data_IF_228143868999
#
_entry.id   IF_228143868999
#
_cell.length_a   1.000
_cell.length_b   1.000
_cell.length_c   1.000
_cell.angle_alpha   90.00
_cell.angle_beta   90.00
_cell.angle_gamma   90.00
#
_symmetry.space_group_name_H-M   'P 1'
#
loop_
_entity.id
_entity.type
_entity.pdbx_description
1 polymer ?
#
# COMPACT_ATOMS: atom_id res chain seq x y z
N UNK A 1 -67.36 -35.52 10.43
CA UNK A 1 -65.91 -36.87 10.92
C UNK A 1 -64.70 -35.81 10.24
N UNK A 2 -63.97 -35.91 11.05
CA UNK A 2 -62.21 -35.15 11.28
C UNK A 2 -61.62 -36.48 10.29
N UNK A 3 -60.95 -35.85 9.42
CA UNK A 3 -59.06 -35.74 9.09
C UNK A 3 -58.94 -35.33 7.95
N UNK A 4 -57.42 -34.48 8.58
CA UNK A 4 -56.09 -34.35 8.09
C UNK A 4 -55.86 -32.85 6.85
N UNK A 5 -56.02 -31.76 7.67
CA UNK A 5 -55.53 -30.94 6.50
C UNK A 5 -54.03 -30.43 7.53
N UNK A 6 -52.66 -31.30 7.25
CA UNK A 6 -51.45 -31.01 7.29
C UNK A 6 -50.41 -31.14 6.90
N UNK A 7 -50.13 -30.99 5.47
CA UNK A 7 -48.72 -30.99 4.91
C UNK A 7 -48.39 -29.65 4.02
N UNK A 8 -48.94 -28.41 4.65
CA UNK A 8 -47.97 -27.02 4.49
C UNK A 8 -47.47 -26.36 5.08
N UNK A 9 -46.67 -26.81 5.72
CA UNK A 9 -46.36 -25.97 6.87
C UNK A 9 -44.67 -26.62 7.18
N UNK A 10 -43.49 -27.58 6.55
CA UNK A 10 -42.79 -27.67 6.69
C UNK A 10 -41.83 -27.30 5.42
N UNK A 11 -42.28 -27.02 4.21
CA UNK A 11 -41.37 -26.15 2.88
C UNK A 11 -40.94 -24.79 2.80
N UNK A 12 -41.38 -23.88 4.10
CA UNK A 12 -41.00 -23.14 4.00
C UNK A 12 -39.41 -22.57 4.97
N UNK A 13 -38.96 -23.54 5.48
CA UNK A 13 -37.90 -23.48 6.38
C UNK A 13 -36.52 -23.55 6.00
N UNK A 14 -36.70 -24.77 4.73
CA UNK A 14 -35.30 -25.41 4.37
C UNK A 14 -34.57 -24.61 3.23
N UNK A 15 -35.82 -23.12 2.62
CA UNK A 15 -34.52 -22.08 1.57
C UNK A 15 -33.84 -21.26 2.71
N UNK A 16 -34.29 -20.82 3.40
CA UNK A 16 -33.40 -19.41 4.29
C UNK A 16 -32.20 -20.79 4.85
N UNK A 17 -32.42 -21.71 5.47
CA UNK A 17 -31.48 -22.56 5.99
C UNK A 17 -30.24 -22.97 5.29
N UNK A 18 -30.90 -23.07 3.53
CA UNK A 18 -30.26 -23.77 2.85
C UNK A 18 -29.24 -22.07 2.12
N UNK A 19 -29.56 -21.22 1.82
CA UNK A 19 -29.43 -20.09 1.87
C UNK A 19 -28.29 -19.66 2.67
N UNK A 20 -28.39 -19.64 3.80
CA UNK A 20 -27.32 -19.18 4.74
C UNK A 20 -26.31 -20.22 5.15
N UNK A 21 -26.05 -21.52 4.66
CA UNK A 21 -25.26 -22.95 4.79
C UNK A 21 -24.25 -22.23 3.03
N UNK A 22 -24.96 -21.87 2.47
CA UNK A 22 -24.29 -21.43 0.87
C UNK A 22 -23.53 -20.53 0.91
N UNK A 23 -24.06 -19.70 1.08
CA UNK A 23 -23.53 -18.30 1.96
C UNK A 23 -22.06 -18.08 2.99
N UNK A 24 -22.46 -19.42 4.04
CA UNK A 24 -21.29 -19.27 4.61
C UNK A 24 -20.19 -20.08 4.12
N UNK A 25 -20.30 -20.94 3.32
CA UNK A 25 -19.53 -21.89 2.39
C UNK A 25 -18.64 -20.93 1.98
N UNK A 26 -19.63 -20.42 0.58
CA UNK A 26 -18.95 -19.59 0.05
C UNK A 26 -18.18 -18.20 0.22
N UNK A 27 -18.04 -17.57 1.73
CA UNK A 27 -17.61 -16.56 2.22
C UNK A 27 -16.17 -17.68 2.81
N UNK A 28 -16.37 -18.54 3.47
CA UNK A 28 -14.89 -19.53 3.94
C UNK A 28 -14.12 -19.99 2.38
N UNK A 29 -14.71 -19.98 1.48
CA UNK A 29 -14.17 -20.14 0.41
C UNK A 29 -12.91 -19.35 -0.05
N UNK A 30 -14.04 -17.87 0.24
CA UNK A 30 -13.46 -16.48 -0.63
C UNK A 30 -12.16 -16.29 0.42
N UNK A 31 -12.48 -16.88 1.88
CA UNK A 31 -11.75 -15.91 2.30
C UNK A 31 -10.14 -16.76 2.45
N UNK A 32 -10.15 -17.89 2.27
CA UNK A 32 -9.37 -18.97 1.61
C UNK A 32 -8.37 -18.56 0.80
N UNK A 33 -9.35 -18.24 -0.34
CA UNK A 33 -8.63 -17.93 -2.02
C UNK A 33 -7.64 -16.25 -1.46
N UNK A 34 -8.50 -15.76 -0.37
CA UNK A 34 -7.45 -14.73 -0.41
C UNK A 34 -6.43 -14.56 0.11
N UNK A 35 -6.92 -15.58 1.13
CA UNK A 35 -5.47 -15.93 2.07
C UNK A 35 -4.66 -16.42 1.50
N UNK A 36 -4.48 -17.57 0.26
CA UNK A 36 -3.70 -18.05 -0.18
C UNK A 36 -2.85 -16.80 -1.34
N UNK A 37 -3.96 -16.72 -2.13
CA UNK A 37 -3.04 -14.78 -3.03
C UNK A 37 -2.05 -14.47 -2.37
N UNK A 38 -2.52 -13.60 -0.92
CA UNK A 38 -1.65 -13.28 -0.44
C UNK A 38 -0.42 -13.55 0.58
N UNK A 39 -0.38 -14.45 0.72
CA UNK A 39 0.62 -15.71 0.95
C UNK A 39 1.66 -16.03 -0.77
N UNK A 40 0.94 -16.32 -1.64
CA UNK A 40 1.71 -16.29 -2.92
C UNK A 40 2.56 -14.75 -3.20
N UNK A 41 1.79 -13.27 -3.01
CA UNK A 41 2.05 -12.27 -3.41
C UNK A 41 3.13 -12.05 -2.43
N UNK A 42 2.73 -12.09 -0.78
CA UNK A 42 4.47 -12.23 -0.54
C UNK A 42 5.92 -12.72 -0.41
N UNK A 43 5.39 -13.68 -1.03
CA UNK A 43 6.98 -15.08 -1.11
C UNK A 43 7.17 -14.75 -2.68
N UNK A 44 6.26 -14.01 -3.68
CA UNK A 44 6.67 -13.92 -4.97
C UNK A 44 6.26 -12.53 -5.35
N UNK A 45 6.66 -11.51 -5.05
CA UNK A 45 7.03 -10.05 -4.68
C UNK A 45 7.50 -9.59 -6.59
N UNK A 46 6.58 -8.69 -7.10
CA UNK A 46 7.16 -8.81 -8.62
C UNK A 46 8.46 -7.34 -8.39
N UNK A 47 9.29 -7.75 -9.59
CA UNK A 47 10.60 -6.59 -10.07
C UNK A 47 9.82 -5.40 -9.82
N UNK A 48 10.56 -4.57 -9.42
CA UNK A 48 10.21 -2.80 -9.48
C UNK A 48 10.47 -2.63 -11.25
N UNK A 49 9.16 -1.67 -12.04
CA UNK A 49 9.34 -1.12 -12.66
C UNK A 49 10.24 -0.14 -13.28
N UNK A 50 10.18 0.68 -12.09
CA UNK A 50 10.86 1.65 -11.87
C UNK A 50 10.73 2.69 -10.64
N UNK A 51 10.42 4.06 -10.65
CA UNK A 51 10.45 4.36 -9.04
C UNK A 51 9.03 4.80 -9.19
N UNK A 52 8.22 4.72 -9.60
CA UNK A 52 6.35 4.39 -9.29
C UNK A 52 5.89 3.16 -9.72
N UNK A 53 4.86 2.58 -9.05
CA UNK A 53 4.60 1.44 -9.16
C UNK A 53 3.21 1.03 -8.33
N UNK A 54 2.75 1.38 -9.27
CA UNK A 54 1.06 2.00 -8.74
C UNK A 54 -0.08 0.86 -9.06
N UNK A 55 -0.29 -0.11 -8.35
CA UNK A 55 -1.36 -1.32 -8.37
C UNK A 55 -2.42 -0.85 -8.14
N UNK A 56 -2.75 0.33 -7.82
CA UNK A 56 -4.16 0.79 -7.36
C UNK A 56 -4.47 1.46 -8.31
N UNK A 57 -3.90 2.28 -9.21
CA UNK A 57 -3.87 3.11 -10.50
C UNK A 57 -4.97 4.44 -10.07
N UNK A 58 -4.01 5.25 -8.82
CA UNK A 58 -4.64 6.12 -8.55
C UNK A 58 -3.74 7.61 -9.26
N UNK A 59 -2.78 6.93 -10.43
CA UNK A 59 -2.02 8.09 -10.78
C UNK A 59 -2.31 7.86 -12.25
N UNK A 60 -2.44 9.08 -13.15
CA UNK A 60 -2.22 8.68 -14.65
C UNK A 60 -0.90 8.09 -15.19
N UNK A 61 -0.56 7.67 -16.40
CA UNK A 61 0.27 8.09 -17.05
C UNK A 61 1.46 9.36 -16.85
N UNK A 62 0.78 9.97 -17.16
CA UNK A 62 1.62 11.85 -17.34
C UNK A 62 1.77 12.08 -15.90
N UNK A 63 1.30 11.61 -14.65
CA UNK A 63 1.49 12.01 -13.76
C UNK A 63 2.65 11.00 -12.93
N UNK A 64 2.75 9.92 -13.21
CA UNK A 64 3.63 8.28 -13.03
C UNK A 64 4.80 9.20 -14.05
N UNK A 65 5.31 9.73 -14.83
CA UNK A 65 6.07 10.20 -15.73
C UNK A 65 6.78 11.93 -14.99
N UNK A 66 5.75 12.44 -14.43
CA UNK A 66 6.16 13.63 -13.60
C UNK A 66 6.86 13.35 -12.33
N UNK A 67 6.37 12.20 -11.77
CA UNK A 67 6.97 11.98 -10.47
C UNK A 67 8.15 10.94 -10.52
N UNK A 68 8.59 10.07 -11.84
CA UNK A 68 9.66 9.44 -11.96
C UNK A 68 10.90 10.59 -12.25
N UNK A 69 10.35 11.53 -13.26
CA UNK A 69 11.19 12.40 -13.41
C UNK A 69 11.62 13.28 -11.99
N UNK A 70 11.12 13.62 -11.27
CA UNK A 70 11.38 14.62 -9.86
C UNK A 70 12.02 13.61 -9.18
N UNK A 71 11.62 12.41 -8.92
CA UNK A 71 12.65 11.44 -8.03
C UNK A 71 13.86 10.71 -8.69
N UNK A 72 14.29 10.89 -10.24
CA UNK A 72 15.34 10.61 -10.93
C UNK A 72 16.14 11.28 -10.72
N UNK A 73 15.78 12.66 -11.17
CA UNK A 73 16.54 14.36 -10.91
C UNK A 73 17.37 14.55 -9.27
N UNK A 74 16.50 13.94 -8.56
CA UNK A 74 16.67 13.54 -7.31
C UNK A 74 17.63 12.67 -6.67
N UNK A 75 17.70 11.58 -7.32
CA UNK A 75 18.57 10.99 -7.46
C UNK A 75 19.84 10.90 -8.10
N UNK A 76 20.05 11.49 -9.56
CA UNK A 76 21.02 12.31 -9.38
C UNK A 76 22.02 13.59 -9.31
N UNK A 77 21.43 14.17 -8.34
CA UNK A 77 21.78 15.49 -7.95
C UNK A 77 22.26 14.51 -5.85
N UNK A 78 21.75 13.50 -5.62
CA UNK A 78 21.82 13.48 -4.22
C UNK A 78 22.25 11.60 -3.86
N UNK A 79 22.43 10.88 -4.72
CA UNK A 79 22.51 9.45 -4.91
C UNK A 79 21.13 8.78 -3.91
N UNK A 80 20.18 9.29 -3.45
CA UNK A 80 19.55 8.56 -2.80
C UNK A 80 17.98 8.54 -3.71
N UNK A 81 17.69 6.58 -3.36
CA UNK A 81 16.76 6.35 -4.15
C UNK A 81 15.36 6.23 -3.50
N UNK A 82 14.67 6.87 -3.96
CA UNK A 82 13.19 7.00 -3.79
C UNK A 82 11.68 5.90 -4.47
N UNK A 83 11.92 5.52 -3.92
CA UNK A 83 10.67 4.75 -4.35
C UNK A 83 9.11 4.59 -4.40
N UNK A 84 7.95 4.83 -4.55
CA UNK A 84 6.81 4.74 -4.73
C UNK A 84 5.93 3.72 -5.15
N UNK A 85 5.28 2.92 -4.40
CA UNK A 85 4.31 1.58 -4.24
C UNK A 85 2.68 2.35 -3.72
N UNK A 86 1.89 1.50 -4.38
CA UNK A 86 0.43 1.56 -3.72
C UNK A 86 0.24 0.11 -3.75
N UNK A 87 -0.47 -0.19 -2.76
CA UNK A 87 -0.97 -1.70 -2.46
C UNK A 87 -2.09 -1.86 -1.84
N UNK A 88 -2.90 -2.57 -3.33
CA UNK A 88 -4.30 -2.97 -2.47
C UNK A 88 -4.74 -3.74 -1.52
N UNK A 89 -5.30 -3.79 -1.76
CA UNK A 89 -6.49 -4.08 -0.18
C UNK A 89 -6.23 -5.40 -0.94
N UNK A 90 -6.54 -6.49 -2.01
CA UNK A 90 -6.62 -7.92 -2.27
C UNK A 90 -4.80 -8.61 -1.88
N UNK A 91 -3.67 -7.18 -1.85
CA UNK A 91 -2.52 -8.23 -1.84
C UNK A 91 -2.07 -7.97 -0.51
N UNK A 92 -2.76 -7.53 0.73
CA UNK A 92 -2.31 -7.30 2.25
C UNK A 92 -3.75 -7.24 3.01
N UNK A 93 -3.51 -7.49 3.82
CA UNK A 93 -4.96 -7.11 5.37
C UNK A 93 -3.95 -5.69 5.58
N UNK A 94 -5.46 -5.16 6.24
CA UNK A 94 -4.90 -3.83 6.80
C UNK A 94 -3.69 -3.58 7.98
N UNK A 95 -3.73 -4.47 8.69
CA UNK A 95 -3.11 -4.65 10.12
C UNK A 95 -1.69 -5.42 9.69
N UNK A 96 -1.65 -5.92 7.93
CA UNK A 96 0.04 -6.37 7.45
C UNK A 96 0.63 -5.23 6.13
N UNK A 97 -0.67 -4.29 6.40
CA UNK A 97 -0.02 -2.95 5.37
C UNK A 97 1.57 -2.52 5.49
N UNK A 98 1.97 -2.07 7.40
CA UNK A 98 3.01 -2.27 7.55
C UNK A 98 4.43 -2.64 7.01
N UNK A 99 4.12 -4.60 7.47
CA UNK A 99 5.06 -5.57 7.15
C UNK A 99 5.18 -6.03 5.66
N UNK A 100 4.34 -5.98 4.56
CA UNK A 100 4.38 -5.66 3.29
C UNK A 100 5.13 -4.41 2.86
N UNK A 101 5.11 -3.17 3.43
CA UNK A 101 5.64 -2.33 3.20
C UNK A 101 7.28 -2.40 3.02
N UNK A 102 7.72 -2.73 4.13
CA UNK A 102 9.01 -2.81 4.69
C UNK A 102 9.56 -4.16 3.96
N UNK A 103 8.74 -5.13 3.69
CA UNK A 103 8.97 -6.25 3.09
C UNK A 103 9.53 -6.23 1.34
N UNK A 104 8.66 -5.27 0.94
CA UNK A 104 8.79 -4.54 -0.44
C UNK A 104 10.12 -3.87 -0.74
N UNK A 105 10.33 -2.68 0.52
CA UNK A 105 11.53 -2.05 0.36
C UNK A 105 12.85 -2.80 0.53
N UNK A 106 12.83 -3.54 1.43
CA UNK A 106 13.95 -4.55 1.76
C UNK A 106 13.85 -5.83 0.24
N UNK A 107 12.73 -6.21 -0.26
CA UNK A 107 13.08 -7.36 -1.48
C UNK A 107 14.03 -6.32 -3.04
N UNK A 108 12.78 -5.64 -3.15
CA UNK A 108 13.82 -4.48 -4.32
C UNK A 108 15.21 -4.00 -4.10
N UNK A 109 15.51 -3.43 -2.49
CA UNK A 109 16.84 -3.11 -2.34
C UNK A 109 17.25 -2.21 -2.61
N UNK A 110 15.91 -1.20 -2.21
CA UNK A 110 15.83 0.44 -2.65
C UNK A 110 17.16 0.97 -1.79
N UNK A 111 18.14 1.67 -2.30
CA UNK A 111 19.51 2.00 -1.71
C UNK A 111 20.63 1.66 -2.54
N UNK A 112 21.88 2.67 -2.80
CA UNK A 112 22.70 2.29 -3.30
C UNK A 112 23.45 1.13 -2.34
N UNK A 113 24.36 -0.01 -2.88
CA UNK A 113 24.85 -0.79 -2.10
C UNK A 113 26.25 -0.13 -0.96
N UNK A 114 26.31 -0.39 0.36
CA UNK A 114 26.64 0.59 1.48
C UNK A 114 26.72 1.77 1.43
N UNK A 115 25.64 2.32 0.78
CA UNK A 115 25.24 3.42 1.42
C UNK A 115 23.74 3.68 2.27
N UNK A 116 23.00 2.20 1.99
CA UNK A 116 21.57 2.22 2.78
C UNK A 116 20.67 3.62 2.24
N UNK A 117 20.93 4.12 1.38
CA UNK A 117 19.96 5.74 0.82
C UNK A 117 19.18 5.57 0.36
N UNK A 118 18.63 4.59 0.38
CA UNK A 118 16.86 3.95 0.03
C UNK A 118 15.61 4.59 1.14
N UNK A 119 14.92 4.93 0.24
CA UNK A 119 14.03 5.31 0.88
C UNK A 119 12.38 4.89 0.12
N UNK A 120 11.36 3.84 0.74
CA UNK A 120 9.90 3.79 0.31
C UNK A 120 9.13 4.05 0.76
N UNK A 121 8.14 4.72 -0.25
CA UNK A 121 6.82 5.29 0.79
C UNK A 121 5.53 3.96 -0.16
N UNK A 122 4.87 3.16 0.81
CA UNK A 122 3.87 2.55 1.02
C UNK A 122 2.74 3.58 0.74
N UNK A 123 1.82 3.55 -0.37
CA UNK A 123 0.40 3.83 0.38
C UNK A 123 -0.32 3.33 -0.17
N UNK A 124 -1.53 3.14 0.33
CA UNK A 124 -3.25 2.16 0.31
C UNK A 124 -3.94 3.16 -0.02
N UNK A 125 -4.71 3.50 -0.85
CA UNK A 125 -5.72 4.16 -0.67
C UNK A 125 -7.12 3.27 -0.36
N UNK A 126 -7.20 2.19 -0.47
CA UNK A 126 -8.05 1.28 0.48
C UNK A 126 -8.26 1.19 1.41
N UNK A 127 -6.88 1.44 1.79
CA UNK A 127 -6.71 1.26 3.83
C UNK A 127 -6.98 2.95 4.27
N UNK A 128 -6.37 3.89 3.47
CA UNK A 128 -6.11 4.96 3.87
C UNK A 128 -5.00 5.31 4.60
N UNK A 129 -3.95 4.28 4.66
CA UNK A 129 -2.63 4.06 5.25
C UNK A 129 -1.23 4.41 4.39
N UNK A 130 -0.87 5.35 4.52
CA UNK A 130 0.65 5.06 4.27
C UNK A 130 1.78 4.83 5.26
N UNK A 131 3.33 4.83 4.53
CA UNK A 131 4.42 4.23 5.83
C UNK A 131 5.50 4.65 4.50
N UNK A 132 6.32 5.09 4.99
CA UNK A 132 7.48 5.78 4.54
C UNK A 132 8.79 4.88 5.67
N UNK A 133 9.23 4.23 4.38
CA UNK A 133 10.78 2.97 5.13
C UNK A 133 12.02 3.94 4.45
N UNK A 134 12.53 3.59 5.76
CA UNK A 134 13.71 4.19 5.85
C UNK A 134 15.12 3.40 5.38
N UNK A 135 15.90 3.38 4.65
CA UNK A 135 17.33 2.88 4.77
C UNK A 135 18.43 3.52 5.82
N UNK A 136 19.33 2.59 6.78
CA UNK A 136 19.77 2.81 7.78
C UNK A 136 20.80 3.95 7.34
N UNK A 137 21.33 4.75 6.05
CA UNK A 137 22.01 5.57 5.56
C UNK A 137 20.92 6.97 5.90
N UNK A 138 19.72 6.80 5.46
CA UNK A 138 18.96 8.09 5.82
C UNK A 138 17.87 8.25 7.02
N UNK A 139 18.44 7.17 8.09
CA UNK A 139 18.16 7.20 9.58
C UNK A 139 18.79 7.73 10.32
N UNK A 140 19.77 8.04 9.88
CA UNK A 140 21.19 8.64 10.45
C UNK A 140 21.10 10.31 10.36
N UNK A 141 20.40 10.75 9.35
CA UNK A 141 19.61 11.67 9.15
C UNK A 141 18.39 12.52 8.97
N UNK A 142 17.01 11.52 8.86
CA UNK A 142 16.01 11.80 8.93
C UNK A 142 15.00 11.00 9.98
N UNK A 143 14.62 11.18 11.25
CA UNK A 143 14.09 10.37 12.03
C UNK A 143 12.91 9.76 11.77
N UNK A 144 12.39 8.49 12.35
CA UNK A 144 10.93 8.19 12.31
C UNK A 144 9.86 9.14 12.51
N UNK A 145 10.14 9.84 14.08
CA UNK A 145 9.26 10.91 13.83
C UNK A 145 9.23 12.15 13.19
N UNK A 146 10.45 12.72 12.67
CA UNK A 146 10.14 13.61 11.80
C UNK A 146 9.30 12.95 10.43
N UNK A 147 9.58 12.13 9.54
CA UNK A 147 9.19 11.67 8.82
C UNK A 147 7.72 11.22 8.80
N UNK A 148 7.03 11.19 9.96
CA UNK A 148 5.11 10.84 10.42
C UNK A 148 5.32 12.42 10.54
N UNK A 149 5.76 13.29 11.05
CA UNK A 149 5.50 14.82 10.88
C UNK A 149 5.75 15.33 9.44
N UNK A 150 6.10 14.96 8.00
CA UNK A 150 6.06 14.99 7.14
C UNK A 150 4.59 14.59 6.43
N UNK A 151 4.30 12.91 6.89
CA UNK A 151 3.33 12.61 6.68
C UNK A 151 1.98 13.36 6.63
N UNK A 152 2.07 13.60 8.17
CA UNK A 152 1.02 14.14 8.69
C UNK A 152 0.72 15.57 8.00
N UNK A 153 1.63 16.28 7.80
CA UNK A 153 1.33 17.77 7.21
C UNK A 153 1.58 17.87 5.51
N UNK A 154 2.07 17.11 4.78
CA UNK A 154 2.85 17.09 3.25
C UNK A 154 1.95 16.31 2.43
N UNK A 155 1.53 15.03 3.18
CA UNK A 155 1.03 13.96 2.50
C UNK A 155 -0.33 13.92 2.46
N UNK A 156 -0.96 13.70 3.76
CA UNK A 156 -2.53 13.24 3.92
C UNK A 156 -3.23 14.97 3.81
N UNK A 157 -3.32 16.24 4.09
CA UNK A 157 -4.28 16.94 3.70
C UNK A 157 -4.45 16.84 2.22
N UNK A 158 -3.96 16.37 1.28
CA UNK A 158 -4.35 16.39 -0.22
C UNK A 158 -5.07 15.12 -0.43
N UNK A 159 -4.43 13.63 0.31
CA UNK A 159 -4.93 12.50 0.45
C UNK A 159 -6.33 12.98 0.95
N UNK A 160 -6.69 13.41 1.86
CA UNK A 160 -8.36 13.94 2.65
C UNK A 160 -9.23 14.43 1.45
N UNK A 161 -8.88 14.70 0.37
CA UNK A 161 -9.51 15.90 -0.18
C UNK A 161 -9.57 14.58 -1.61
N UNK A 162 -9.33 13.62 -1.68
CA UNK A 162 -8.96 12.95 -2.87
C UNK A 162 -8.02 13.31 -4.04
N UNK A 163 -6.76 14.10 -3.61
CA UNK A 163 -5.99 14.64 -4.18
C UNK A 163 -4.50 13.65 -3.99
N UNK A 164 -4.38 12.31 -4.43
CA UNK A 164 -3.28 11.56 -4.34
C UNK A 164 -2.16 11.82 -5.08
N UNK A 165 -1.96 12.51 -6.09
CA UNK A 165 -1.22 12.70 -6.80
C UNK A 165 -0.59 14.21 -6.12
N UNK A 166 -1.10 15.22 -6.20
CA UNK A 166 -0.61 16.30 -4.97
C UNK A 166 0.09 16.25 -4.29
N UNK A 167 -0.78 15.29 -2.82
CA UNK A 167 -0.25 15.02 -2.17
C UNK A 167 1.60 14.02 -1.79
N UNK A 168 1.11 12.92 -3.05
CA UNK A 168 2.50 12.37 -2.99
C UNK A 168 3.55 13.95 -3.32
N UNK A 169 3.43 14.48 -4.38
CA UNK A 169 4.30 15.65 -5.05
C UNK A 169 4.70 16.51 -3.81
N UNK A 170 3.76 17.07 -2.56
CA UNK A 170 4.21 17.78 -1.46
C UNK A 170 5.12 17.27 -0.93
N UNK A 171 4.77 15.86 -0.54
CA UNK A 171 5.24 15.21 0.43
C UNK A 171 6.64 14.80 0.46
N UNK A 172 6.83 14.17 -1.35
CA UNK A 172 8.36 14.15 -1.58
C UNK A 172 8.84 15.08 -1.58
N UNK A 173 8.68 16.63 -1.83
CA UNK A 173 9.24 17.70 -2.22
C UNK A 173 9.85 18.26 -0.95
N UNK A 174 9.07 18.27 -0.08
CA UNK A 174 9.28 18.42 1.64
C UNK A 174 10.22 17.27 2.35
N UNK A 175 10.17 16.32 2.01
CA UNK A 175 11.23 15.05 2.08
C UNK A 175 12.34 15.40 1.68
N UNK A 176 12.49 15.87 0.13
CA UNK A 176 13.87 15.89 -0.49
C UNK A 176 14.41 17.31 -0.22
N UNK A 177 13.36 18.13 0.01
CA UNK A 177 14.05 19.84 0.98
C UNK A 177 14.78 19.34 2.02
N UNK A 178 14.62 18.90 2.93
CA UNK A 178 14.88 18.07 4.63
C UNK A 178 16.28 17.65 4.19
N UNK A 179 16.48 16.28 3.29
CA UNK A 179 17.42 15.88 3.12
C UNK A 179 18.62 16.34 2.46
N UNK A 180 18.56 17.31 1.20
CA UNK A 180 19.55 18.62 0.50
C UNK A 180 19.65 19.09 1.86
N UNK A 181 18.71 19.63 2.36
CA UNK A 181 19.63 20.55 3.87
C UNK A 181 20.59 19.74 4.97
N UNK A 182 20.28 18.37 4.94
CA UNK A 182 21.22 17.75 5.77
C UNK A 182 22.08 16.87 5.33
N UNK A 183 22.41 16.42 4.04
CA UNK A 183 23.52 15.47 3.09
C UNK A 183 24.41 16.90 3.00
N UNK A 184 24.40 18.51 2.51
CA UNK A 184 25.30 19.47 2.46
C UNK A 184 26.13 20.09 3.52
N UNK A 185 25.94 19.15 4.98
CA UNK A 185 26.58 19.76 6.22
C UNK A 185 27.45 18.18 6.41
#
# INVERSE_FOLDING_TARGET
MKKVIFIILFFIAISATGQTFEKKQNDSLKDKTITTFREIYWNNLPSPKGWINDYERIFSDDEEKKLDNIISNFERETSIEIAIVTIDTIKTSSDKFEALSLHIAKTWGIGKKGKDNGILIGLSKGYRKIRIELGNGIAKVLTEQETKEIIDHDFIPEFKKGNYYQGIVNGITKLMEVLRTRIKK
#
